data_IF_010148734273
#
_entry.id   IF_010148734273
#
_cell.length_a   1.000
_cell.length_b   1.000
_cell.length_c   1.000
_cell.angle_alpha   90.00
_cell.angle_beta   90.00
_cell.angle_gamma   90.00
#
_symmetry.space_group_name_H-M   'P 1'
#
loop_
_entity.id
_entity.type
_entity.pdbx_description
1 polymer ?
#
# COMPACT_ATOMS: atom_id res chain seq x y z
N UNK A 1 -3.37 32.22 1.28
CA UNK A 1 -3.42 30.94 1.79
C UNK A 1 -4.40 30.79 2.85
N UNK A 2 -5.97 30.32 3.01
CA UNK A 2 -6.77 30.25 4.15
C UNK A 2 -6.16 29.51 5.54
N UNK A 3 -5.39 28.10 4.97
CA UNK A 3 -4.99 27.43 6.18
C UNK A 3 -3.15 27.66 5.89
N UNK A 4 -2.19 28.30 6.60
CA UNK A 4 -1.53 27.97 5.89
C UNK A 4 -0.29 26.63 6.79
N UNK A 5 -0.66 26.50 8.23
CA UNK A 5 -0.46 25.05 8.81
C UNK A 5 -0.92 23.73 8.22
N UNK A 6 -1.85 23.42 6.97
CA UNK A 6 -2.16 22.35 7.14
C UNK A 6 -1.57 21.97 5.49
N UNK A 7 -1.03 21.01 4.52
CA UNK A 7 -0.04 20.70 3.23
C UNK A 7 -1.79 20.80 2.55
N UNK A 8 -2.00 21.46 1.84
CA UNK A 8 -2.83 21.28 0.74
C UNK A 8 -2.44 20.57 -0.41
N UNK A 9 -3.59 19.72 -1.09
CA UNK A 9 -3.35 18.58 -2.43
C UNK A 9 -4.27 18.74 -3.07
N UNK A 10 -4.49 18.50 -4.11
CA UNK A 10 -5.53 18.03 -5.30
C UNK A 10 -5.38 16.44 -5.88
N UNK A 11 -6.21 16.12 -6.46
CA UNK A 11 -5.80 14.37 -6.97
C UNK A 11 -5.49 14.57 -8.87
N UNK A 12 -4.57 14.29 -9.46
CA UNK A 12 -4.23 14.28 -10.83
C UNK A 12 -4.96 13.01 -11.34
N UNK A 13 -5.48 12.67 -12.09
CA UNK A 13 -5.82 11.51 -13.38
C UNK A 13 -5.37 12.13 -14.91
N UNK A 14 -4.56 12.65 -14.77
CA UNK A 14 -3.94 13.48 -16.18
C UNK A 14 -2.85 13.80 -16.33
N UNK A 15 -2.03 13.59 -15.12
CA UNK A 15 -0.53 13.89 -14.68
C UNK A 15 0.34 13.47 -15.99
N UNK A 16 -0.13 11.91 -16.25
CA UNK A 16 1.06 11.53 -17.93
C UNK A 16 1.15 12.06 -18.91
N UNK A 17 -0.24 13.17 -19.35
CA UNK A 17 -0.04 13.69 -20.42
C UNK A 17 1.12 15.12 -20.42
N UNK A 18 1.42 15.79 -19.77
CA UNK A 18 1.80 16.88 -19.37
C UNK A 18 2.47 16.99 -17.75
N UNK A 19 3.46 16.33 -17.27
CA UNK A 19 3.59 15.89 -15.54
C UNK A 19 4.28 17.68 -15.31
N UNK A 20 4.79 18.32 -16.48
CA UNK A 20 5.21 19.86 -15.80
C UNK A 20 3.85 20.90 -15.60
N UNK A 21 2.78 20.60 -16.62
CA UNK A 21 1.91 21.58 -16.53
C UNK A 21 0.73 21.16 -15.83
N UNK A 22 0.71 19.85 -15.09
CA UNK A 22 -0.33 19.37 -14.09
C UNK A 22 -0.17 20.27 -13.03
N UNK A 23 -1.80 20.36 -12.68
CA UNK A 23 -2.38 21.55 -11.57
C UNK A 23 -1.74 20.56 -10.22
N UNK A 24 -1.72 19.64 -10.55
CA UNK A 24 -0.75 18.84 -8.64
C UNK A 24 0.04 19.53 -8.53
N UNK A 25 1.45 20.15 -9.04
CA UNK A 25 2.62 21.01 -8.52
C UNK A 25 2.61 21.90 -8.12
N UNK A 26 1.14 22.47 -8.08
CA UNK A 26 1.11 24.47 -7.60
C UNK A 26 0.41 23.61 -5.81
N UNK A 27 0.05 22.13 -5.59
CA UNK A 27 0.00 21.51 -4.36
C UNK A 27 1.38 21.76 -3.47
N UNK A 28 1.28 21.49 -2.16
CA UNK A 28 2.44 20.74 -0.97
C UNK A 28 2.79 19.59 -1.46
N UNK A 29 1.53 18.72 -1.64
CA UNK A 29 2.17 17.26 -2.03
C UNK A 29 1.12 17.16 -3.22
N UNK A 30 1.96 16.35 -4.27
CA UNK A 30 1.17 15.53 -5.44
C UNK A 30 0.62 14.72 -4.91
N UNK A 31 -0.27 14.04 -5.53
CA UNK A 31 -1.35 13.11 -5.37
C UNK A 31 -1.86 12.74 -6.91
N UNK A 32 -1.46 11.17 -7.35
CA UNK A 32 -1.85 10.64 -8.72
C UNK A 32 -2.34 9.50 -8.88
N UNK A 33 -3.69 9.52 -9.31
CA UNK A 33 -4.56 8.62 -10.17
C UNK A 33 -3.53 7.26 -10.58
N UNK A 34 -3.27 6.40 -10.34
CA UNK A 34 -2.16 5.21 -11.29
C UNK A 34 -2.78 4.39 -11.89
N UNK A 35 -3.31 4.52 -12.92
CA UNK A 35 -4.48 3.21 -13.52
C UNK A 35 -3.18 2.27 -14.88
N UNK A 36 -2.06 2.80 -15.12
CA UNK A 36 -1.47 2.07 -16.08
C UNK A 36 -1.50 0.85 -15.88
N UNK A 37 -1.43 0.44 -17.03
CA UNK A 37 -2.13 -1.32 -16.94
C UNK A 37 -3.14 -1.81 -17.42
N UNK A 38 -4.46 -0.25 -17.16
CA UNK A 38 -5.91 -0.70 -16.96
C UNK A 38 -6.36 0.82 -17.53
N UNK A 39 -6.81 1.50 -17.17
CA UNK A 39 -7.66 2.89 -17.63
C UNK A 39 -6.56 3.95 -18.47
N UNK A 40 -5.47 4.06 -17.95
CA UNK A 40 -4.68 4.58 -18.33
C UNK A 40 -3.70 4.09 -19.78
N UNK A 41 -4.26 2.79 -20.07
CA UNK A 41 -3.26 1.74 -21.06
C UNK A 41 -2.04 1.16 -21.55
N UNK A 42 -1.46 0.82 -21.49
CA UNK A 42 -0.09 0.41 -21.85
C UNK A 42 0.90 0.91 -21.88
N UNK A 43 1.41 1.93 -20.85
CA UNK A 43 2.26 2.95 -20.46
C UNK A 43 3.47 2.20 -20.07
N UNK A 44 4.61 2.70 -20.32
CA UNK A 44 5.59 2.28 -19.29
C UNK A 44 5.84 2.46 -18.20
N UNK A 45 5.70 1.94 -17.64
CA UNK A 45 5.25 2.42 -15.51
C UNK A 45 6.21 3.41 -15.06
N UNK A 46 7.40 2.56 -15.45
CA UNK A 46 8.44 3.24 -14.65
C UNK A 46 9.29 4.74 -15.68
N UNK A 47 8.87 4.85 -16.74
CA UNK A 47 9.18 5.97 -18.26
C UNK A 47 8.26 6.90 -17.64
N UNK A 48 7.08 6.74 -16.81
CA UNK A 48 5.95 7.81 -17.10
C UNK A 48 6.46 7.99 -15.56
N UNK A 49 6.80 7.74 -14.49
CA UNK A 49 7.30 7.74 -12.92
C UNK A 49 8.77 8.83 -12.73
N UNK A 50 9.49 7.74 -14.32
CA UNK A 50 10.80 9.48 -14.14
C UNK A 50 10.43 10.47 -15.15
N UNK A 51 9.34 10.49 -15.56
CA UNK A 51 9.06 12.10 -16.11
C UNK A 51 7.76 12.61 -14.73
N UNK A 52 7.56 12.46 -14.25
CA UNK A 52 6.55 12.77 -13.12
C UNK A 52 7.69 13.46 -12.26
N UNK A 53 8.58 12.71 -11.29
CA UNK A 53 9.45 13.26 -10.62
C UNK A 53 10.32 13.90 -11.07
N UNK A 54 10.63 14.02 -12.61
CA UNK A 54 11.89 14.42 -13.15
C UNK A 54 11.34 16.16 -13.55
N UNK A 55 10.16 16.12 -13.94
CA UNK A 55 8.93 17.82 -14.00
C UNK A 55 9.05 18.21 -12.34
N UNK A 56 8.80 17.96 -11.57
CA UNK A 56 8.72 17.60 -9.98
C UNK A 56 9.66 17.33 -9.24
N UNK A 57 11.24 17.75 -8.95
CA UNK A 57 12.41 17.11 -7.56
C UNK A 57 11.81 17.39 -6.60
N UNK A 58 11.52 18.54 -6.52
CA UNK A 58 10.96 19.02 -4.79
C UNK A 58 9.71 18.36 -4.35
N UNK A 59 8.89 18.09 -4.97
CA UNK A 59 7.56 17.68 -4.59
C UNK A 59 7.69 16.03 -3.88
N UNK A 60 6.83 16.02 -2.87
CA UNK A 60 6.61 14.77 -2.48
C UNK A 60 5.63 14.39 -3.10
N UNK A 61 5.14 12.89 -3.69
CA UNK A 61 4.16 12.27 -4.17
C UNK A 61 3.51 11.09 -3.74
N UNK A 62 2.07 11.39 -3.32
CA UNK A 62 1.33 9.81 -2.60
C UNK A 62 0.47 9.49 -4.57
N UNK A 63 0.75 8.13 -4.77
CA UNK A 63 -0.11 7.69 -5.50
C UNK A 63 -1.36 7.48 -5.20
N UNK A 64 -2.39 8.27 -5.25
CA UNK A 64 -3.63 7.89 -4.31
C UNK A 64 -4.66 7.23 -4.46
N UNK A 65 -4.56 6.59 -5.86
CA UNK A 65 -5.37 5.45 -6.41
C UNK A 65 -4.87 4.79 -7.03
N UNK A 66 -4.64 3.58 -7.38
CA UNK A 66 -3.79 1.99 -8.20
C UNK A 66 -4.76 0.83 -7.33
N UNK A 67 -4.87 0.14 -8.67
CA UNK A 67 -5.79 -1.07 -8.60
C UNK A 67 -6.27 -1.46 -9.83
N UNK A 68 -7.00 -2.65 -9.66
CA UNK A 68 -7.85 -3.72 -10.55
C UNK A 68 -9.32 -3.52 -10.67
N UNK A 69 -9.94 -2.73 -11.34
CA UNK A 69 -11.22 -2.73 -12.01
C UNK A 69 -11.91 -3.71 -12.12
N UNK A 70 -12.59 -4.70 -11.59
CA UNK A 70 -13.88 -5.56 -12.67
C UNK A 70 -15.03 -5.29 -12.53
N UNK A 71 -15.79 -5.11 -13.52
CA UNK A 71 -15.33 -6.06 -14.48
C UNK A 71 -14.72 -5.44 -15.79
N UNK A 72 -14.47 -4.31 -15.81
CA UNK A 72 -13.92 -3.57 -16.51
C UNK A 72 -12.35 -4.00 -17.34
N UNK A 73 -11.95 -4.54 -16.30
CA UNK A 73 -10.65 -5.65 -16.90
C UNK A 73 -10.63 -6.85 -16.44
N UNK A 74 -10.03 -7.98 -16.98
CA UNK A 74 -10.12 -9.19 -16.41
C UNK A 74 -9.40 -9.73 -15.88
N UNK A 75 -8.92 -10.88 -14.83
CA UNK A 75 -8.04 -11.02 -14.17
C UNK A 75 -8.25 -11.63 -12.64
N UNK A 76 -9.15 -11.62 -12.22
CA UNK A 76 -9.55 -11.88 -10.95
C UNK A 76 -8.54 -10.98 -10.40
N UNK A 77 -8.86 -11.91 -8.74
CA UNK A 77 -8.29 -11.26 -7.79
C UNK A 77 -6.77 -11.64 -7.79
N UNK A 78 -6.23 -12.59 -8.28
CA UNK A 78 -4.98 -13.00 -8.91
C UNK A 78 -4.08 -11.67 -9.35
N UNK A 79 -5.07 -11.37 -10.53
CA UNK A 79 -4.27 -10.04 -11.40
C UNK A 79 -4.25 -8.49 -10.70
N UNK A 80 -5.21 -8.35 -9.43
CA UNK A 80 -5.54 -7.74 -8.50
C UNK A 80 -4.47 -7.50 -7.65
N UNK A 81 -3.76 -8.66 -7.37
CA UNK A 81 -2.79 -8.93 -6.45
C UNK A 81 -1.47 -8.35 -7.13
N UNK A 82 -1.27 -9.22 -8.62
CA UNK A 82 -0.17 -9.28 -9.30
C UNK A 82 0.08 -7.63 -9.52
N UNK A 83 -1.06 -6.65 -9.78
CA UNK A 83 -0.89 -5.05 -10.09
C UNK A 83 -0.67 -4.58 -8.93
N UNK A 84 -0.99 -5.16 -7.87
CA UNK A 84 -0.70 -4.19 -6.32
C UNK A 84 0.78 -4.19 -6.07
N UNK A 85 1.50 -5.57 -6.48
CA UNK A 85 2.61 -5.71 -6.27
C UNK A 85 3.70 -5.21 -6.99
N UNK A 86 3.40 -4.83 -8.42
CA UNK A 86 4.30 -4.36 -9.84
C UNK A 86 3.86 -2.98 -9.32
N UNK A 87 2.76 -2.22 -8.85
CA UNK A 87 3.15 -1.04 -8.82
C UNK A 87 3.70 -0.68 -7.37
N UNK A 88 3.49 -1.21 -6.49
CA UNK A 88 4.53 -1.27 -4.98
C UNK A 88 5.78 -1.09 -5.40
N UNK A 89 6.94 -2.12 -5.71
CA UNK A 89 8.00 -2.07 -6.53
C UNK A 89 8.35 -1.60 -7.15
N UNK A 90 7.28 -0.72 -8.18
CA UNK A 90 7.73 0.35 -8.99
C UNK A 90 7.88 1.52 -8.07
N UNK A 91 6.78 1.67 -7.27
CA UNK A 91 6.90 3.22 -6.14
C UNK A 91 7.75 2.94 -5.01
N UNK A 92 8.23 2.03 -4.68
CA UNK A 92 9.52 1.93 -3.92
C UNK A 92 11.05 1.80 -4.36
N UNK A 93 11.03 2.55 -5.96
CA UNK A 93 12.21 2.79 -6.17
C UNK A 93 12.09 4.37 -6.53
N UNK A 94 11.46 5.15 -6.08
CA UNK A 94 11.03 6.59 -6.26
C UNK A 94 11.37 7.25 -4.62
N UNK A 95 12.38 7.90 -4.31
CA UNK A 95 12.71 8.24 -2.63
C UNK A 95 11.86 9.37 -2.62
N UNK A 96 11.01 10.20 -3.75
CA UNK A 96 10.31 11.55 -3.70
C UNK A 96 8.68 10.66 -3.69
N UNK A 97 7.98 9.41 -3.84
CA UNK A 97 7.15 8.83 -3.02
C UNK A 97 6.99 8.89 -1.73
N UNK A 98 6.64 9.60 -0.96
CA UNK A 98 5.94 9.86 0.54
C UNK A 98 4.77 8.50 0.95
N UNK A 99 4.33 8.15 -0.08
CA UNK A 99 3.09 7.28 0.67
C UNK A 99 2.00 6.55 -0.62
N UNK A 100 1.54 5.78 -0.14
CA UNK A 100 0.90 5.25 -1.19
C UNK A 100 -0.53 4.65 -0.64
N UNK A 101 -1.58 4.98 -1.36
CA UNK A 101 -3.59 4.68 -1.08
C UNK A 101 -3.91 3.88 -2.08
N UNK A 102 -3.90 1.84 -1.86
CA UNK A 102 -4.60 1.48 -2.56
C UNK A 102 -5.91 1.60 -2.86
N UNK A 103 -6.34 1.88 -4.06
CA UNK A 103 -7.76 1.81 -4.02
C UNK A 103 -8.28 0.44 -4.43
N UNK A 104 -9.16 -0.91 -4.00
CA UNK A 104 -9.41 -0.36 -2.35
C UNK A 104 -9.41 -1.26 -1.62
N UNK A 105 -9.66 -0.90 -0.42
CA UNK A 105 -10.08 -2.11 0.68
C UNK A 105 -11.41 -2.72 0.46
N UNK A 106 -12.62 -2.44 -0.02
CA UNK A 106 -13.76 -3.16 0.16
C UNK A 106 -14.17 -2.45 -1.28
N UNK A 107 -14.99 -4.00 -2.20
CA UNK A 107 -15.96 -3.83 -3.34
C UNK A 107 -17.31 -2.70 -2.45
N UNK A 108 -17.75 -2.33 -3.78
CA UNK A 108 -18.43 -1.19 -3.73
C UNK A 108 -19.71 -0.87 -4.45
N UNK A 109 -20.96 -0.37 -4.42
CA UNK A 109 -21.94 -0.27 -5.29
C UNK A 109 -21.85 1.45 -5.13
N UNK A 110 -21.82 1.22 -6.56
CA UNK A 110 -22.16 2.98 -7.01
C UNK A 110 -23.32 2.87 -8.44
N UNK A 111 -23.47 3.96 -8.59
CA UNK A 111 -24.49 4.49 -10.01
C UNK A 111 -23.87 3.87 -11.31
N UNK A 112 -22.59 3.92 -11.12
CA UNK A 112 -21.12 4.14 -12.28
C UNK A 112 -21.22 2.54 -12.63
N UNK A 113 -21.45 1.80 -11.57
CA UNK A 113 -21.25 0.42 -11.31
C UNK A 113 -22.17 -0.92 -12.74
N UNK A 114 -21.65 -1.71 -13.18
CA UNK A 114 -22.03 -2.55 -13.99
C UNK A 114 -23.23 -3.32 -13.35
N UNK A 115 -24.55 -3.14 -14.56
CA UNK A 115 -25.88 -3.63 -14.02
C UNK A 115 -26.10 -5.10 -14.87
N UNK A 116 -26.84 -6.27 -14.00
CA UNK A 116 -27.15 -7.54 -14.53
C UNK A 116 -26.93 -8.70 -13.58
N UNK A 117 -27.06 -9.88 -14.35
CA UNK A 117 -27.07 -10.76 -12.95
C UNK A 117 -25.60 -11.32 -12.23
N UNK A 118 -25.93 -10.73 -11.01
CA UNK A 118 -24.68 -10.47 -10.08
C UNK A 118 -24.01 -9.45 -10.23
N UNK A 119 -24.28 -8.97 -10.94
CA UNK A 119 -23.58 -7.06 -10.94
C UNK A 119 -23.97 -6.21 -9.73
N UNK A 120 -25.25 -5.69 -9.95
CA UNK A 120 -26.13 -5.16 -9.18
C UNK A 120 -25.49 -3.78 -8.64
N UNK A 121 -24.63 -3.39 -10.05
CA UNK A 121 -24.21 -1.37 -10.06
C UNK A 121 -22.89 -1.77 -8.32
N UNK A 122 -22.51 -2.96 -8.92
CA UNK A 122 -21.19 -3.22 -8.27
C UNK A 122 -19.56 -2.79 -9.07
N UNK A 123 -18.78 -2.28 -8.67
CA UNK A 123 -17.45 -1.72 -8.91
C UNK A 123 -16.61 -3.36 -7.98
N UNK A 124 -15.98 -3.97 -8.77
CA UNK A 124 -15.03 -4.77 -8.04
C UNK A 124 -13.51 -4.25 -7.91
N UNK A 125 -13.34 -3.69 -6.96
CA UNK A 125 -11.78 -2.88 -6.93
C UNK A 125 -11.15 -3.17 -5.42
N UNK A 126 -12.20 -3.85 -4.36
CA UNK A 126 -11.47 -4.11 -3.42
C UNK A 126 -10.62 -5.17 -3.00
N UNK A 127 -9.49 -5.71 -2.22
CA UNK A 127 -9.06 -6.34 -1.33
C UNK A 127 -9.85 -7.44 -0.43
N UNK A 128 -10.84 -6.68 -0.41
CA UNK A 128 -12.51 -7.23 0.22
C UNK A 128 -13.43 -7.15 -0.58
N UNK A 129 -14.44 -8.34 0.08
CA UNK A 129 -15.97 -8.44 -0.65
C UNK A 129 -16.58 -7.15 -0.48
N UNK A 130 -18.17 -7.01 -0.42
CA UNK A 130 -19.11 -5.93 -0.18
C UNK A 130 -19.45 -6.04 1.14
N UNK A 131 -19.06 -6.91 2.02
CA UNK A 131 -19.28 -7.35 3.64
C UNK A 131 -18.47 -7.27 4.35
N UNK A 132 -16.78 -7.19 3.74
CA UNK A 132 -15.69 -7.33 4.26
C UNK A 132 -15.03 -8.25 4.38
N UNK A 133 -15.65 -9.68 3.68
CA UNK A 133 -15.03 -10.83 3.67
C UNK A 133 -13.90 -10.68 3.01
N UNK A 134 -12.19 -10.91 3.20
CA UNK A 134 -10.70 -11.08 2.68
C UNK A 134 -10.73 -11.86 1.50
N UNK A 135 -10.47 -11.13 0.20
CA UNK A 135 -10.07 -12.17 -0.73
C UNK A 135 -8.15 -12.43 -0.47
N UNK A 136 -8.12 -13.47 -1.29
CA UNK A 136 -6.32 -13.13 -1.02
C UNK A 136 -5.47 -12.45 -1.22
N UNK A 137 -5.60 -11.26 -2.40
CA UNK A 137 -5.28 -9.77 -2.76
C UNK A 137 -5.24 -9.35 -1.22
N UNK A 138 -6.00 -9.46 -0.11
CA UNK A 138 -6.15 -9.08 1.17
C UNK A 138 -4.75 -9.39 1.84
N UNK A 139 -4.45 -10.23 1.81
CA UNK A 139 -3.46 -10.78 2.40
C UNK A 139 -1.82 -10.42 2.15
N UNK A 140 -1.80 -10.11 0.87
CA UNK A 140 -0.61 -9.25 0.10
C UNK A 140 -0.47 -7.85 0.20
N UNK A 141 -1.75 -7.06 0.25
CA UNK A 141 -2.16 -5.49 1.22
C UNK A 141 -1.51 -5.81 2.48
N UNK A 142 -2.44 -6.46 2.75
CA UNK A 142 -1.53 -6.45 4.54
C UNK A 142 -0.34 -6.76 5.07
N UNK A 143 0.45 -7.59 3.96
CA UNK A 143 1.74 -8.09 4.29
C UNK A 143 2.60 -6.77 3.69
N UNK A 144 2.24 -5.98 2.88
CA UNK A 144 3.17 -5.36 1.99
C UNK A 144 3.01 -4.20 2.71
N UNK A 145 2.18 -3.93 2.92
CA UNK A 145 1.90 -2.21 4.09
C UNK A 145 1.96 -2.77 5.73
N UNK A 146 2.44 -3.68 6.31
CA UNK A 146 2.96 -4.03 7.61
C UNK A 146 4.70 -2.93 7.50
N UNK A 147 4.44 -2.42 8.89
CA UNK A 147 5.76 -1.96 8.62
C UNK A 147 7.24 -2.16 8.84
N UNK A 148 7.22 -3.66 9.28
CA UNK A 148 7.91 -4.49 9.73
C UNK A 148 7.76 -5.43 9.08
N UNK A 149 8.98 -6.14 8.41
CA UNK A 149 9.08 -7.77 7.95
C UNK A 149 9.49 -8.50 9.43
N UNK A 150 9.05 -9.64 9.12
CA UNK A 150 9.66 -10.75 9.81
C UNK A 150 10.27 -12.25 9.26
N UNK A 151 11.43 -12.78 9.67
CA UNK A 151 11.90 -14.01 9.58
C UNK A 151 12.23 -15.02 10.89
N UNK A 152 11.88 -15.93 10.25
CA UNK A 152 11.97 -16.73 11.30
C UNK A 152 13.13 -17.76 10.70
N UNK A 153 14.72 -17.73 11.35
CA UNK A 153 15.97 -18.80 10.78
C UNK A 153 16.30 -19.38 12.10
N UNK A 154 17.02 -20.26 12.40
CA UNK A 154 18.13 -20.78 13.12
C UNK A 154 17.38 -20.85 14.63
N UNK A 155 15.89 -21.09 15.15
CA UNK A 155 16.02 -20.62 16.02
C UNK A 155 15.57 -19.06 16.73
N UNK A 156 15.82 -18.56 15.94
CA UNK A 156 15.97 -16.62 16.43
C UNK A 156 14.89 -16.16 14.97
N UNK A 157 13.78 -15.22 15.88
CA UNK A 157 12.76 -14.14 14.75
C UNK A 157 13.56 -12.55 15.10
N UNK A 158 13.92 -12.55 13.32
CA UNK A 158 14.36 -11.68 13.05
C UNK A 158 13.22 -10.30 12.86
N UNK A 159 12.89 -9.51 13.34
CA UNK A 159 12.02 -8.15 12.75
C UNK A 159 13.14 -7.55 12.21
N UNK A 160 12.81 -6.64 11.37
CA UNK A 160 13.19 -5.45 10.26
C UNK A 160 11.97 -4.24 10.55
N UNK A 161 12.23 -3.01 10.80
CA UNK A 161 11.45 -1.94 10.45
C UNK A 161 12.23 -1.58 9.05
N UNK A 162 11.19 -1.61 8.01
CA UNK A 162 11.31 -1.08 6.73
C UNK A 162 12.10 0.09 6.05
N UNK A 163 12.82 -0.07 5.32
CA UNK A 163 13.35 1.40 4.98
C UNK A 163 13.11 1.98 3.70
N UNK A 164 12.12 0.73 3.36
CA UNK A 164 10.92 1.50 1.97
C UNK A 164 9.52 1.73 2.61
N UNK A 165 8.72 1.87 1.26
CA UNK A 165 7.38 2.55 1.80
C UNK A 165 6.88 0.80 2.15
N UNK A 166 5.61 1.13 3.14
CA UNK A 166 5.73 1.58 4.20
C UNK A 166 7.05 1.90 5.43
N UNK A 167 7.25 3.55 5.18
CA UNK A 167 8.70 3.96 6.04
C UNK A 167 8.57 4.62 6.52
N UNK A 168 8.32 4.15 7.97
CA UNK A 168 8.26 4.83 9.26
C UNK A 168 8.39 4.64 10.64
N UNK A 169 9.01 4.87 11.99
CA UNK A 169 9.20 4.91 13.45
C UNK A 169 7.84 4.05 13.56
N UNK A 170 8.81 2.41 13.81
CA UNK A 170 7.63 1.88 14.94
C UNK A 170 7.95 1.93 16.46
N UNK A 171 6.34 2.33 16.87
CA UNK A 171 6.38 2.90 18.13
C UNK A 171 5.41 2.10 19.24
N UNK A 172 5.70 1.62 20.13
CA UNK A 172 4.51 0.97 20.88
C UNK A 172 3.88 -0.29 20.67
N UNK A 173 4.73 -1.08 19.65
CA UNK A 173 3.86 -2.21 18.75
C UNK A 173 4.48 -3.18 19.80
N UNK A 174 3.44 -4.69 19.44
CA UNK A 174 3.59 -5.44 20.14
C UNK A 174 3.88 -7.26 19.59
N UNK A 175 4.17 -8.04 19.56
CA UNK A 175 4.28 -9.17 18.85
C UNK A 175 4.24 -10.21 20.11
N UNK A 176 2.74 -11.24 19.16
CA UNK A 176 2.37 -12.16 20.18
C UNK A 176 3.02 -13.97 19.27
N UNK A 177 3.75 -14.49 20.36
CA UNK A 177 4.95 -15.68 19.44
C UNK A 177 3.99 -16.93 20.40
N UNK A 178 2.75 -17.53 19.71
CA UNK A 178 1.58 -18.28 20.52
C UNK A 178 0.79 -17.79 21.50
N UNK A 179 0.83 -18.04 22.65
CA UNK A 179 0.53 -17.23 23.63
C UNK A 179 1.40 -16.03 24.57
N UNK A 180 2.54 -15.95 24.52
CA UNK A 180 3.49 -14.85 24.78
C UNK A 180 3.42 -13.87 23.86
N UNK A 181 2.90 -12.49 24.79
CA UNK A 181 3.35 -11.09 24.30
C UNK A 181 4.72 -11.05 24.82
N UNK A 182 5.45 -9.88 23.45
CA UNK A 182 6.38 -9.22 24.07
C UNK A 182 6.09 -8.06 23.47
N UNK A 183 6.88 -7.18 23.88
CA UNK A 183 6.58 -5.13 23.79
C UNK A 183 8.30 -5.56 22.58
N UNK A 184 7.91 -4.81 21.31
CA UNK A 184 8.54 -4.55 20.36
C UNK A 184 9.60 -3.13 20.86
N UNK A 185 10.45 -3.03 20.92
CA UNK A 185 11.46 -1.88 21.23
C UNK A 185 11.03 -0.95 20.06
N UNK A 186 11.47 0.57 20.30
CA UNK A 186 11.30 1.47 19.15
C UNK A 186 12.41 1.12 18.20
N UNK A 187 11.58 1.29 17.18
CA UNK A 187 12.63 0.95 15.77
C UNK A 187 12.40 1.90 14.66
N UNK A 188 13.71 2.43 14.11
CA UNK A 188 13.42 3.39 13.30
C UNK A 188 13.76 2.40 11.93
N UNK A 189 13.68 3.15 10.52
CA UNK A 189 13.22 2.62 9.25
C UNK A 189 15.12 1.68 9.41
N UNK A 190 15.41 0.72 8.62
CA UNK A 190 16.56 -0.13 8.87
C UNK A 190 16.83 -0.95 10.10
N UNK A 191 16.04 -0.66 11.16
CA UNK A 191 16.47 -1.03 12.25
C UNK A 191 16.26 -2.82 12.64
N UNK A 192 16.94 -3.53 13.16
CA UNK A 192 16.66 -5.01 13.73
C UNK A 192 16.46 -5.26 14.85
N UNK A 193 16.04 -6.09 15.10
CA UNK A 193 15.67 -6.69 16.74
C UNK A 193 15.28 -8.42 16.33
N UNK A 194 16.21 -8.80 17.47
CA UNK A 194 16.40 -10.41 17.41
C UNK A 194 15.91 -10.86 18.78
N UNK A 195 14.81 -12.12 18.41
CA UNK A 195 14.45 -12.99 19.91
C UNK A 195 14.55 -14.06 19.63
N UNK A 196 14.96 -14.87 20.40
CA UNK A 196 15.79 -16.18 20.71
C UNK A 196 14.46 -16.74 20.92
N UNK A 197 14.22 -18.06 19.46
CA UNK A 197 13.23 -19.08 19.96
C UNK A 197 13.14 -20.39 21.00
N UNK A 198 13.42 -19.56 22.47
CA UNK A 198 13.91 -20.66 23.22
C UNK A 198 12.49 -21.31 23.51
N UNK A 199 12.25 -22.44 23.67
CA UNK A 199 10.98 -23.47 23.66
C UNK A 199 9.94 -23.11 22.87
N UNK A 200 10.07 -22.43 21.92
CA UNK A 200 8.71 -22.23 20.89
C UNK A 200 8.80 -23.13 19.93
N UNK A 201 7.93 -23.85 19.26
CA UNK A 201 7.50 -24.56 18.18
C UNK A 201 7.86 -23.75 16.65
N UNK A 202 8.56 -24.49 16.03
CA UNK A 202 8.50 -23.83 14.82
C UNK A 202 7.17 -23.19 13.85
N UNK A 203 6.33 -23.82 14.40
CA UNK A 203 5.00 -23.84 13.61
C UNK A 203 4.09 -22.75 14.25
N UNK A 204 4.47 -21.82 15.39
CA UNK A 204 3.75 -21.09 16.38
C UNK A 204 3.49 -19.83 15.47
N UNK A 205 2.41 -19.65 15.48
CA UNK A 205 1.94 -18.05 14.59
C UNK A 205 2.65 -17.09 15.52
N UNK A 206 3.19 -16.14 14.22
CA UNK A 206 3.66 -15.24 15.05
C UNK A 206 2.61 -13.85 14.76
N UNK A 207 2.22 -12.94 14.97
CA UNK A 207 1.46 -11.97 14.83
C UNK A 207 2.24 -10.59 15.66
N UNK A 208 1.94 -9.39 15.19
CA UNK A 208 2.23 -8.16 14.97
C UNK A 208 1.08 -7.06 15.23
N UNK A 209 1.18 -6.42 16.59
CA UNK A 209 -0.07 -5.33 16.93
C UNK A 209 0.43 -3.84 16.72
N UNK A 210 -0.08 -3.23 16.34
CA UNK A 210 -0.22 -1.69 16.42
C UNK A 210 -0.60 -1.43 18.01
N UNK A 211 -0.23 -0.19 18.96
CA UNK A 211 -0.01 0.36 20.17
C UNK A 211 -1.92 0.41 20.54
N UNK A 212 -3.11 0.48 19.51
CA UNK A 212 -4.28 0.47 19.45
C UNK A 212 -4.51 -0.81 19.48
N UNK A 213 -3.81 -2.39 19.21
CA UNK A 213 -4.01 -3.47 19.52
C UNK A 213 -4.44 -4.08 18.08
N UNK A 214 -4.33 -3.22 17.03
CA UNK A 214 -4.71 -3.60 15.80
C UNK A 214 -3.58 -4.63 15.05
N UNK A 215 -4.02 -5.87 14.55
CA UNK A 215 -2.92 -6.75 13.29
C UNK A 215 -2.55 -6.03 12.37
N UNK A 216 -1.65 -6.13 12.23
CA UNK A 216 -0.63 -5.61 11.05
C UNK A 216 -0.23 -7.05 10.65
N UNK A 217 0.38 -7.97 10.78
CA UNK A 217 1.08 -8.83 10.55
C UNK A 217 0.12 -9.97 11.23
#
# INVERSE_FOLDING_TARGET
RMDPDRPANYVSNSIFKAPALDGTAHGDIMMVNDYIGTWHGDLDQYGEWDRIVAANPDKPVIPSEFGLCEPAFSGGDKRREEIFLEKLKCYRSYPSIAGTIYFCLNDYRTQMGEDGEGKWKKRVHGSAGLKGEPKPSYYAVQREYAPVEVSVQEGEITLICRDTLPCYEVKGYRMRIGTQMLDIPDLKPGDRWCVPLKGIGAEERIEIFRPNGERVK
#
